data_IF_292965328432
#
_entry.id   IF_292965328432
#
_cell.length_a   1.000
_cell.length_b   1.000
_cell.length_c   1.000
_cell.angle_alpha   90.00
_cell.angle_beta   90.00
_cell.angle_gamma   90.00
#
_symmetry.space_group_name_H-M   'P 1'
#
loop_
_entity.id
_entity.type
_entity.pdbx_description
1 polymer ?
#
# COMPACT_ATOMS: atom_id res chain seq x y z
N UNK A 1 -6.56 -6.86 24.36
CA UNK A 1 -6.86 -8.14 23.57
C UNK A 1 -6.29 -8.27 22.55
N UNK A 2 -5.26 -9.04 22.33
CA UNK A 2 -4.50 -9.21 21.47
C UNK A 2 -4.56 -10.21 20.07
N UNK A 3 -5.78 -10.50 20.55
CA UNK A 3 -6.28 -11.55 18.85
C UNK A 3 -7.73 -10.77 18.83
N UNK A 4 -7.91 -10.20 17.69
CA UNK A 4 -9.63 -9.26 16.89
C UNK A 4 -10.19 -11.09 16.07
N UNK A 5 -10.85 -11.93 16.79
CA UNK A 5 -11.67 -13.33 15.70
C UNK A 5 -11.92 -12.77 14.67
N UNK A 6 -12.90 -11.31 14.77
CA UNK A 6 -13.39 -10.91 13.34
C UNK A 6 -12.48 -10.57 12.11
N UNK A 7 -11.41 -10.14 12.84
CA UNK A 7 -10.70 -9.36 11.50
C UNK A 7 -9.77 -11.19 11.05
N UNK A 8 -9.59 -11.85 11.80
CA UNK A 8 -9.25 -13.35 11.36
C UNK A 8 -9.94 -14.12 10.21
N UNK A 9 -11.29 -14.38 11.05
CA UNK A 9 -12.40 -14.94 10.49
C UNK A 9 -12.44 -13.74 8.56
N UNK A 10 -12.33 -12.41 8.84
CA UNK A 10 -12.81 -12.26 7.46
C UNK A 10 -11.43 -12.51 6.48
N UNK A 11 -10.37 -11.90 7.56
CA UNK A 11 -8.77 -12.81 6.58
C UNK A 11 -8.62 -14.14 5.25
N UNK A 12 -9.41 -15.10 6.64
CA UNK A 12 -9.49 -16.12 6.39
C UNK A 12 -10.58 -16.81 4.53
N UNK A 13 -11.77 -15.80 4.76
CA UNK A 13 -12.76 -15.27 3.73
C UNK A 13 -12.18 -14.77 2.56
N UNK A 14 -11.26 -14.28 2.50
CA UNK A 14 -10.22 -13.23 1.53
C UNK A 14 -9.50 -14.04 1.29
N UNK A 15 -8.76 -14.87 1.63
CA UNK A 15 -7.64 -15.92 1.02
C UNK A 15 -8.52 -16.99 0.70
N UNK A 16 -9.45 -17.69 0.88
CA UNK A 16 -10.49 -18.22 0.24
C UNK A 16 -11.29 -17.54 -0.87
N UNK A 17 -11.75 -16.90 -1.33
CA UNK A 17 -11.63 -15.61 -2.30
C UNK A 17 -10.73 -15.78 -3.28
N UNK A 18 -9.59 -15.47 -2.74
CA UNK A 18 -8.54 -15.61 -3.89
C UNK A 18 -8.12 -16.71 -4.52
N UNK A 19 -8.36 -18.05 -3.68
CA UNK A 19 -7.76 -19.02 -4.03
C UNK A 19 -8.80 -19.43 -5.23
N UNK A 20 -10.27 -18.89 -4.77
CA UNK A 20 -11.34 -19.48 -5.88
C UNK A 20 -11.12 -18.95 -6.81
N UNK A 21 -11.06 -17.87 -7.05
CA UNK A 21 -10.37 -16.99 -8.38
C UNK A 21 -8.83 -17.48 -8.99
N UNK A 22 -8.50 -18.43 -8.34
CA UNK A 22 -6.89 -18.97 -8.62
C UNK A 22 -7.59 -20.52 -9.25
N UNK A 23 -8.71 -20.64 -9.35
CA UNK A 23 -9.00 -22.50 -9.75
C UNK A 23 -10.59 -22.04 -10.75
N UNK A 24 -10.78 -20.28 -10.46
CA UNK A 24 -12.23 -20.68 -11.49
C UNK A 24 -11.44 -19.45 -12.40
N UNK A 25 -11.11 -19.44 -13.09
CA UNK A 25 -10.34 -18.47 -14.20
C UNK A 25 -12.10 -17.64 -15.13
N UNK A 26 -12.92 -18.84 -15.44
CA UNK A 26 -13.99 -18.18 -16.29
C UNK A 26 -15.08 -17.50 -15.50
N UNK A 27 -14.89 -17.84 -14.16
CA UNK A 27 -15.66 -16.58 -13.37
C UNK A 27 -14.93 -15.06 -13.16
N UNK A 28 -14.11 -14.47 -13.10
CA UNK A 28 -13.30 -14.10 -12.83
C UNK A 28 -13.95 -12.53 -12.43
N UNK A 29 -14.68 -11.81 -13.22
CA UNK A 29 -14.78 -10.47 -13.40
C UNK A 29 -16.60 -10.61 -12.13
N UNK A 30 -16.97 -11.97 -11.99
CA UNK A 30 -17.60 -11.59 -10.77
C UNK A 30 -17.38 -11.95 -9.13
N UNK A 31 -16.17 -13.27 -9.37
CA UNK A 31 -15.64 -12.95 -8.18
C UNK A 31 -14.50 -11.79 -7.54
N UNK A 32 -14.47 -11.12 -8.77
CA UNK A 32 -13.62 -9.54 -8.58
C UNK A 32 -14.73 -8.66 -7.43
N UNK A 33 -16.25 -8.16 -8.33
CA UNK A 33 -16.76 -7.80 -7.55
C UNK A 33 -17.58 -8.55 -6.41
N UNK A 34 -17.52 -9.76 -6.55
CA UNK A 34 -17.69 -10.20 -4.73
C UNK A 34 -17.30 -9.92 -3.69
N UNK A 35 -15.69 -10.08 -4.57
CA UNK A 35 -14.62 -9.83 -3.44
C UNK A 35 -14.40 -8.20 -2.78
N UNK A 36 -14.59 -7.47 -3.89
CA UNK A 36 -14.76 -5.87 -3.36
C UNK A 36 -15.68 -5.74 -2.63
N UNK A 37 -16.83 -6.33 -2.98
CA UNK A 37 -18.49 -6.11 -2.21
C UNK A 37 -18.34 -5.97 -0.75
N UNK A 38 -17.64 -7.48 -0.64
CA UNK A 38 -17.19 -8.10 1.32
C UNK A 38 -16.63 -7.81 1.83
N UNK A 39 -15.54 -7.39 1.04
CA UNK A 39 -14.32 -6.58 2.09
C UNK A 39 -14.58 -5.34 2.02
N UNK A 40 -15.18 -4.02 0.76
CA UNK A 40 -15.91 -3.04 1.56
C UNK A 40 -17.26 -3.24 2.63
N UNK A 41 -18.05 -3.99 3.10
CA UNK A 41 -19.17 -4.46 3.25
C UNK A 41 -18.40 -4.42 4.94
N UNK A 42 -17.40 -5.82 4.91
CA UNK A 42 -16.60 -5.97 6.28
C UNK A 42 -15.71 -4.99 6.62
N UNK A 43 -15.03 -3.97 5.72
CA UNK A 43 -14.41 -2.80 6.51
C UNK A 43 -15.84 -1.65 7.29
N UNK A 44 -16.83 -2.02 6.56
CA UNK A 44 -18.03 -1.30 7.39
C UNK A 44 -18.31 -1.24 8.51
N UNK A 45 -18.20 -2.94 8.40
CA UNK A 45 -19.02 -3.43 9.79
C UNK A 45 -17.81 -3.43 10.88
N UNK A 46 -17.04 -2.93 10.82
CA UNK A 46 -15.53 -3.44 11.52
C UNK A 46 -15.40 -2.11 11.86
N UNK A 47 -15.18 -1.06 10.78
CA UNK A 47 -14.29 0.18 11.48
C UNK A 47 -15.29 1.00 11.70
N UNK A 48 -16.69 1.12 11.92
CA UNK A 48 -17.81 2.10 11.98
C UNK A 48 -17.21 3.30 11.89
N UNK A 49 -16.08 3.71 10.83
CA UNK A 49 -15.50 4.80 10.68
C UNK A 49 -15.11 5.05 8.94
N UNK A 50 -15.47 5.25 8.02
CA UNK A 50 -15.33 6.07 6.67
C UNK A 50 -13.76 5.64 6.61
N UNK A 51 -13.21 6.72 7.02
CA UNK A 51 -11.88 6.34 7.17
C UNK A 51 -11.04 5.13 7.12
N UNK A 52 -10.52 4.64 5.57
CA UNK A 52 -9.51 3.93 5.63
C UNK A 52 -10.41 3.01 4.23
N UNK A 53 -11.18 3.30 3.86
CA UNK A 53 -12.54 2.33 2.77
C UNK A 53 -11.37 2.04 1.81
N UNK A 54 -10.47 2.89 1.51
CA UNK A 54 -9.74 3.40 0.10
C UNK A 54 -8.74 3.03 0.13
N UNK A 55 -8.08 2.80 1.50
CA UNK A 55 -6.81 1.95 1.64
C UNK A 55 -7.04 0.29 1.74
N UNK A 56 -7.90 -0.26 1.74
CA UNK A 56 -8.66 -1.19 1.68
C UNK A 56 -8.74 -1.91 0.33
N UNK A 57 -9.79 -0.69 -0.67
CA UNK A 57 -9.83 -0.87 -2.06
C UNK A 57 -8.88 -1.72 -2.44
N UNK A 58 -7.81 -0.59 -2.06
CA UNK A 58 -6.55 0.13 -2.96
C UNK A 58 -5.53 -1.20 -2.65
N UNK A 59 -5.87 -2.18 -1.32
CA UNK A 59 -4.98 -3.30 -1.32
C UNK A 59 -5.63 -4.33 -1.70
N UNK A 60 -6.92 -4.22 -1.93
CA UNK A 60 -7.71 -5.86 -2.69
C UNK A 60 -7.57 -5.53 -3.80
N UNK A 61 -7.42 -4.58 -4.94
CA UNK A 61 -7.17 -4.11 -6.05
C UNK A 61 -5.64 -5.15 -6.55
N UNK A 62 -4.50 -4.47 -5.19
CA UNK A 62 -3.04 -4.40 -6.19
C UNK A 62 -3.39 -5.87 -5.56
N UNK A 63 -3.00 -6.44 -4.16
CA UNK A 63 -2.91 -7.96 -4.43
C UNK A 63 -3.56 -8.99 -5.36
N UNK A 64 -4.86 -8.42 -6.28
CA UNK A 64 -5.60 -9.09 -7.08
C UNK A 64 -4.58 -9.19 -8.66
N UNK A 65 -4.17 -7.71 -8.42
CA UNK A 65 -3.28 -7.58 -10.38
C UNK A 65 -1.96 -8.51 -9.45
N UNK A 66 -0.82 -8.15 -8.73
CA UNK A 66 -0.15 -9.15 -8.46
C UNK A 66 -0.46 -10.74 -8.65
N UNK A 67 -1.15 -10.89 -8.12
CA UNK A 67 -1.58 -12.56 -7.88
C UNK A 67 -0.99 -13.14 -9.24
N UNK A 68 -2.08 -12.25 -10.58
CA UNK A 68 -2.12 -12.50 -11.69
C UNK A 68 -0.51 -12.25 -12.76
N UNK A 69 0.37 -11.32 -12.12
CA UNK A 69 1.80 -11.37 -12.20
C UNK A 69 2.70 -12.51 -11.82
N UNK A 70 2.39 -13.18 -10.71
CA UNK A 70 3.32 -14.19 -10.19
C UNK A 70 2.94 -15.34 -11.45
N UNK A 71 4.08 -16.03 -11.55
CA UNK A 71 4.38 -17.61 -12.75
C UNK A 71 3.87 -18.52 -12.47
N UNK A 72 4.97 -18.85 -11.18
CA UNK A 72 4.47 -20.18 -10.14
C UNK A 72 3.48 -20.15 -9.11
N UNK A 73 2.88 -21.35 -9.31
CA UNK A 73 2.01 -21.78 -8.33
C UNK A 73 2.00 -21.35 -7.06
N UNK A 74 3.45 -22.41 -6.62
CA UNK A 74 4.10 -22.42 -5.14
C UNK A 74 3.83 -20.58 -4.41
N UNK A 75 4.59 -19.96 -5.14
CA UNK A 75 4.44 -18.33 -4.99
C UNK A 75 3.36 -17.48 -4.95
N UNK A 76 2.16 -18.01 -5.70
CA UNK A 76 1.16 -17.36 -5.50
C UNK A 76 0.50 -17.82 -4.33
N UNK A 77 0.29 -19.21 -3.85
CA UNK A 77 -0.43 -19.45 -2.69
C UNK A 77 0.22 -18.70 -0.95
N UNK A 78 1.53 -18.94 -1.24
CA UNK A 78 2.47 -18.18 -0.45
C UNK A 78 2.39 -16.89 -0.33
N UNK A 79 1.95 -16.24 -1.66
CA UNK A 79 1.29 -14.56 -1.39
C UNK A 79 -0.11 -14.31 -0.80
N UNK A 80 -0.77 -15.32 -1.36
CA UNK A 80 -2.16 -15.08 -0.82
C UNK A 80 -1.95 -15.35 0.98
N UNK A 81 -1.21 -16.33 1.32
CA UNK A 81 -1.29 -16.39 2.84
C UNK A 81 -0.41 -14.85 3.44
N UNK A 82 0.41 -14.60 2.35
CA UNK A 82 1.30 -12.78 3.12
C UNK A 82 0.15 -12.31 3.23
N UNK A 83 -0.83 -12.09 2.09
CA UNK A 83 -2.23 -10.88 1.93
C UNK A 83 -3.11 -10.97 2.70
N UNK A 84 -3.55 -12.58 3.01
CA UNK A 84 -4.04 -12.50 4.38
C UNK A 84 -3.76 -12.10 5.77
N UNK A 85 -2.33 -12.32 6.24
CA UNK A 85 -1.36 -11.42 7.30
C UNK A 85 -1.91 -9.96 7.34
N UNK A 86 -1.45 -9.37 6.00
CA UNK A 86 -1.31 -7.92 6.31
C UNK A 86 -3.32 -7.18 6.21
N UNK A 87 -4.00 -8.01 5.41
CA UNK A 87 -5.32 -7.98 5.23
C UNK A 87 -5.60 -8.04 6.90
N UNK A 88 -5.37 -8.77 7.39
CA UNK A 88 -5.10 -8.92 8.96
C UNK A 88 -5.24 -7.90 9.98
N UNK A 89 -4.09 -7.29 9.90
CA UNK A 89 -3.01 -6.32 10.84
C UNK A 89 -3.93 -5.05 10.06
N UNK A 90 -4.09 -4.79 8.59
CA UNK A 90 -5.02 -3.70 8.24
C UNK A 90 -6.62 -3.47 8.77
N UNK A 91 -7.27 -4.36 8.58
CA UNK A 91 -8.46 -4.49 9.88
C UNK A 91 -8.27 -4.49 11.32
N UNK A 92 -7.45 -4.85 11.64
CA UNK A 92 -7.14 -5.00 13.39
C UNK A 92 -6.55 -3.48 13.94
N UNK A 93 -5.81 -2.90 12.90
CA UNK A 93 -5.28 -1.64 13.22
C UNK A 93 -6.23 -0.76 12.94
N UNK A 94 -7.03 -0.70 12.31
CA UNK A 94 -8.37 0.40 12.00
C UNK A 94 -9.28 -0.11 13.43
N UNK A 95 -10.01 -1.27 13.64
CA UNK A 95 -10.48 -1.72 15.08
C UNK A 95 -10.00 -0.90 16.01
N UNK A 96 -8.73 -1.55 15.99
CA UNK A 96 -8.36 -0.86 17.45
C UNK A 96 -7.90 0.82 17.09
N UNK A 97 -7.78 1.81 16.14
CA UNK A 97 -7.91 2.69 15.98
C UNK A 97 -9.22 3.50 16.28
N UNK A 98 -10.00 3.08 15.71
CA UNK A 98 -11.59 3.21 16.81
C UNK A 98 -12.00 3.27 17.69
N UNK A 99 -11.43 2.29 18.32
CA UNK A 99 -11.70 2.18 20.03
C UNK A 99 -11.01 2.77 20.72
N UNK A 100 -9.59 2.95 20.16
CA UNK A 100 -8.43 3.92 21.04
C UNK A 100 -8.00 4.64 20.35
N UNK A 101 -8.19 5.63 19.70
CA UNK A 101 -7.62 6.69 18.98
C UNK A 101 -5.73 6.84 19.29
N UNK A 102 -5.92 7.31 20.07
CA UNK A 102 -3.98 7.93 21.25
C UNK A 102 -3.06 6.86 21.07
N UNK A 103 -4.01 5.26 20.99
CA UNK A 103 -2.94 4.16 21.06
C UNK A 103 -2.08 4.30 20.51
N UNK A 104 -0.76 3.99 20.82
CA UNK A 104 0.74 4.50 19.49
C UNK A 104 0.74 2.71 18.93
N UNK A 105 0.46 2.22 19.65
CA UNK A 105 0.74 0.35 19.19
C UNK A 105 0.09 0.46 17.32
N UNK A 106 -1.41 0.86 18.15
CA UNK A 106 -2.37 1.05 16.79
C UNK A 106 -2.56 1.68 15.80
N UNK A 107 -1.70 2.73 15.76
CA UNK A 107 -0.97 4.01 14.87
C UNK A 107 -0.01 3.03 14.36
N UNK A 108 1.08 2.50 14.82
CA UNK A 108 1.93 1.65 14.12
C UNK A 108 1.41 0.56 13.69
N UNK A 109 0.20 0.00 13.84
CA UNK A 109 0.10 -1.15 13.14
C UNK A 109 -0.42 -0.43 11.72
N UNK A 110 -1.05 0.19 12.04
CA UNK A 110 -2.12 0.56 10.92
C UNK A 110 -0.73 1.05 9.65
N UNK A 111 0.27 1.95 9.96
CA UNK A 111 1.10 2.42 9.62
C UNK A 111 2.16 1.38 8.52
N UNK A 112 2.20 0.48 9.63
CA UNK A 112 2.98 -1.02 8.52
C UNK A 112 2.40 -1.38 7.37
N UNK A 113 0.98 -1.52 8.27
CA UNK A 113 -0.45 -2.04 7.10
C UNK A 113 -0.31 -0.81 5.88
N UNK A 114 -0.52 0.16 6.08
CA UNK A 114 -0.20 1.61 5.20
C UNK A 114 0.91 1.23 4.15
N UNK A 115 2.11 0.94 4.92
CA UNK A 115 3.20 0.86 4.11
C UNK A 115 3.46 -0.58 3.00
N UNK A 116 2.25 -1.59 3.68
CA UNK A 116 2.52 -2.90 2.85
C UNK A 116 1.67 -2.30 1.65
N UNK A 117 0.43 -1.69 1.66
CA UNK A 117 -0.53 -1.51 0.80
C UNK A 117 0.18 -0.62 -0.48
N UNK A 118 0.66 0.20 0.13
CA UNK A 118 1.43 1.18 -1.03
C UNK A 118 2.45 0.35 -1.39
N UNK A 119 2.99 -0.75 -0.93
CA UNK A 119 3.67 -1.11 -1.68
C UNK A 119 3.29 -2.25 -2.69
N UNK A 120 2.53 -2.91 -2.58
CA UNK A 120 1.96 -3.59 -3.08
C UNK A 120 0.98 -2.73 -4.39
N UNK A 121 0.39 -1.66 -4.14
CA UNK A 121 -0.06 -0.61 -4.96
C UNK A 121 1.23 -0.29 -6.28
N UNK A 122 1.96 0.25 -5.94
CA UNK A 122 3.44 0.55 -6.92
C UNK A 122 3.88 -0.83 -7.48
N UNK A 123 3.67 -1.94 -6.95
CA UNK A 123 4.26 -3.20 -7.73
C UNK A 123 3.50 -3.35 -8.42
N UNK A 124 2.31 -3.79 -8.13
CA UNK A 124 0.86 -4.08 -9.00
C UNK A 124 0.57 -2.89 -10.06
N UNK A 125 0.96 -1.64 -10.08
CA UNK A 125 0.05 -0.85 -10.84
C UNK A 125 1.18 -0.53 -11.94
N UNK A 126 2.68 -0.78 -11.53
CA UNK A 126 3.85 -0.81 -12.58
C UNK A 126 3.52 -1.77 -13.20
N UNK A 127 3.68 -3.41 -12.63
CA UNK A 127 3.11 -4.41 -13.30
C UNK A 127 2.72 -4.49 -14.37
N UNK A 128 1.16 -4.33 -14.15
CA UNK A 128 0.30 -3.85 -14.95
C UNK A 128 0.54 -2.77 -16.02
N UNK A 129 1.42 -1.78 -16.10
CA UNK A 129 1.89 -0.50 -16.66
C UNK A 129 2.59 -1.52 -17.78
N UNK A 130 3.73 -2.58 -17.67
CA UNK A 130 4.66 -3.29 -18.27
C UNK A 130 3.69 -3.64 -18.83
N UNK A 131 3.00 -4.58 -18.87
CA UNK A 131 2.10 -5.70 -19.35
C UNK A 131 1.28 -5.49 -20.32
N UNK A 132 0.31 -4.17 -20.27
CA UNK A 132 -0.56 -3.58 -20.96
C UNK A 132 -0.59 -2.54 -21.74
N UNK A 133 1.22 -2.16 -21.78
CA UNK A 133 1.27 -0.77 -22.76
C UNK A 133 0.66 0.48 -22.26
N UNK A 134 0.56 1.04 -21.20
CA UNK A 134 -0.52 2.01 -20.46
C UNK A 134 0.69 3.58 -20.86
N UNK A 135 0.43 4.34 -21.48
CA UNK A 135 1.04 5.58 -21.53
C UNK A 135 1.78 6.18 -19.67
N UNK A 136 2.93 6.07 -20.09
CA UNK A 136 3.47 6.35 -18.34
C UNK A 136 2.79 7.64 -17.57
N UNK A 137 2.31 9.08 -18.66
CA UNK A 137 1.64 9.81 -17.91
C UNK A 137 -0.10 9.26 -17.35
N UNK A 138 -0.41 8.45 -17.65
CA UNK A 138 -1.48 7.97 -16.96
C UNK A 138 -1.32 6.89 -15.87
N UNK A 139 0.19 6.16 -15.24
CA UNK A 139 0.66 5.61 -14.53
C UNK A 139 0.95 6.68 -13.52
N UNK A 140 1.80 8.15 -13.74
CA UNK A 140 1.90 8.62 -12.80
C UNK A 140 0.79 9.50 -12.43
N UNK A 141 -0.21 10.00 -13.22
CA UNK A 141 -1.59 10.76 -12.90
C UNK A 141 -1.78 9.94 -11.86
N UNK A 142 -2.07 8.29 -12.43
CA UNK A 142 -2.90 7.50 -11.31
C UNK A 142 -1.86 7.16 -9.78
N UNK A 143 -0.33 7.50 -9.76
CA UNK A 143 0.33 6.97 -9.03
C UNK A 143 -0.29 8.67 -8.04
N UNK A 144 -0.29 9.76 -8.43
CA UNK A 144 -0.60 11.19 -8.06
C UNK A 144 -1.92 10.70 -7.33
N UNK A 145 -2.88 10.76 -7.52
CA UNK A 145 -4.34 10.06 -7.15
C UNK A 145 -4.19 9.62 -5.99
N UNK A 146 -3.65 8.20 -5.81
CA UNK A 146 -3.54 6.83 -5.42
C UNK A 146 -3.04 7.13 -3.90
N UNK A 147 -2.05 8.24 -4.25
CA UNK A 147 -1.11 8.25 -2.86
C UNK A 147 -1.47 8.83 -2.37
N UNK A 148 -2.30 10.24 -2.85
CA UNK A 148 -2.94 11.24 -2.07
C UNK A 148 -3.68 11.33 -1.29
N UNK A 149 -5.05 10.17 -2.01
CA UNK A 149 -5.92 9.43 -1.53
C UNK A 149 -5.50 8.77 -0.01
N UNK A 150 -4.73 8.07 -0.38
CA UNK A 150 -4.06 6.72 0.79
C UNK A 150 -3.36 7.25 1.98
N UNK A 151 -2.77 8.25 1.47
CA UNK A 151 -1.86 9.05 3.07
C UNK A 151 -3.21 10.53 2.94
N UNK A 152 -3.88 11.00 2.47
CA UNK A 152 -5.39 11.75 3.28
C UNK A 152 -6.18 10.74 4.13
N UNK A 153 -6.17 9.64 3.60
CA UNK A 153 -7.12 8.72 4.61
C UNK A 153 -6.28 7.88 5.45
N UNK A 154 -5.25 7.77 5.71
CA UNK A 154 -4.10 7.67 6.75
C UNK A 154 -3.87 8.66 7.72
N UNK A 155 -3.72 10.04 7.19
CA UNK A 155 -3.33 10.82 8.21
C UNK A 155 -5.06 11.40 8.87
N UNK A 156 -6.18 11.45 8.66
CA UNK A 156 -7.36 11.42 9.14
C UNK A 156 -7.50 10.18 9.83
N UNK A 157 -7.23 9.13 9.69
CA UNK A 157 -7.36 7.81 10.63
C UNK A 157 -6.66 7.95 11.64
N UNK A 158 -5.23 8.46 11.69
CA UNK A 158 -4.43 8.53 12.83
C UNK A 158 -5.35 9.91 13.46
N UNK A 159 -5.98 10.58 13.11
CA UNK A 159 -6.57 11.65 14.46
C UNK A 159 -6.08 12.87 14.40
N UNK A 160 -5.49 13.57 12.96
CA UNK A 160 -5.04 14.87 12.60
C UNK A 160 -6.14 15.79 12.57
N UNK A 161 -6.11 16.92 13.43
CA UNK A 161 -7.77 17.55 13.34
C UNK A 161 -7.30 18.85 11.83
N UNK A 162 -6.38 19.30 11.95
CA UNK A 162 -6.37 19.92 10.80
C UNK A 162 -6.63 19.49 9.12
N UNK A 163 -7.92 19.20 8.75
CA UNK A 163 -8.06 18.86 7.62
C UNK A 163 -7.61 19.42 6.00
N UNK A 164 -6.86 20.73 6.62
CA UNK A 164 -6.30 21.77 4.96
C UNK A 164 -4.87 21.18 5.00
N UNK A 165 -4.25 21.12 6.08
CA UNK A 165 -2.91 20.57 6.27
C UNK A 165 -3.13 19.31 6.23
N UNK A 166 -4.16 18.23 6.73
CA UNK A 166 -3.77 16.59 5.79
C UNK A 166 -3.75 16.56 4.50
N UNK A 167 -4.87 17.57 4.23
CA UNK A 167 -5.11 17.62 2.31
C UNK A 167 -3.58 18.16 1.41
N UNK A 168 -2.95 19.08 1.96
CA UNK A 168 -1.81 19.78 1.50
C UNK A 168 -0.86 19.02 1.74
N UNK A 169 -0.62 18.35 2.51
CA UNK A 169 0.70 16.96 3.31
C UNK A 169 0.48 16.32 2.09
N UNK A 170 -0.77 15.18 2.18
CA UNK A 170 -1.36 14.32 1.31
C UNK A 170 -1.14 14.55 -0.20
N UNK A 171 -1.38 16.12 -0.96
CA UNK A 171 -1.14 16.12 -2.38
C UNK A 171 0.56 16.32 -2.23
N UNK A 172 1.38 16.89 -1.25
CA UNK A 172 2.87 17.09 -1.47
C UNK A 172 3.33 15.25 -2.02
N UNK A 173 2.68 14.56 -0.79
CA UNK A 173 2.96 13.00 -1.06
C UNK A 173 2.84 12.39 -2.09
N UNK A 174 1.42 12.58 -3.23
CA UNK A 174 0.83 12.17 -4.39
C UNK A 174 2.16 12.94 -5.40
N UNK A 175 2.42 14.33 -5.44
CA UNK A 175 3.20 14.76 -6.21
C UNK A 175 4.68 14.44 -6.10
N UNK A 176 5.33 13.91 -5.08
CA UNK A 176 6.62 13.79 -4.64
C UNK A 176 6.76 12.44 -5.57
N UNK A 177 5.84 11.61 -4.86
CA UNK A 177 6.03 10.09 -5.90
C UNK A 177 5.79 10.46 -7.63
N UNK A 178 4.58 11.25 -7.75
CA UNK A 178 4.69 11.50 -9.38
C UNK A 178 5.83 11.62 -9.77
N UNK A 179 6.41 12.48 -9.23
CA UNK A 179 8.32 13.06 -9.76
C UNK A 179 9.19 11.88 -10.01
N UNK A 180 9.19 11.48 -8.72
CA UNK A 180 10.03 10.36 -8.25
C UNK A 180 9.39 9.04 -9.24
N UNK A 181 7.90 8.80 -10.06
CA UNK A 181 7.82 7.92 -10.74
C UNK A 181 8.12 8.26 -12.02
N UNK A 182 8.49 9.34 -12.57
CA UNK A 182 8.76 9.81 -14.06
C UNK A 182 10.28 9.53 -13.91
N UNK A 183 11.31 9.55 -12.71
CA UNK A 183 12.65 9.44 -13.16
C UNK A 183 12.78 7.52 -13.25
N UNK A 184 11.99 7.09 -12.14
CA UNK A 184 12.33 5.44 -11.98
C UNK A 184 11.71 4.94 -13.31
N UNK A 185 11.01 5.53 -14.28
CA UNK A 185 10.23 5.38 -15.50
C UNK A 185 11.69 5.00 -16.37
N UNK A 186 12.81 5.57 -16.14
CA UNK A 186 13.76 5.76 -16.76
C UNK A 186 14.53 4.39 -16.79
N UNK A 187 14.13 3.52 -15.08
CA UNK A 187 15.47 2.38 -15.35
C UNK A 187 14.70 1.33 -15.44
N UNK A 188 15.34 0.53 -15.95
CA UNK A 188 14.96 -0.93 -16.35
C UNK A 188 14.81 -1.94 -15.44
N UNK A 189 13.85 -1.50 -14.24
CA UNK A 189 13.37 -2.31 -13.23
C UNK A 189 12.72 -3.30 -13.46
N UNK A 190 12.21 -4.31 -13.08
CA UNK A 190 10.95 -4.96 -12.68
C UNK A 190 10.08 -4.46 -11.86
N UNK A 191 9.01 -4.60 -11.68
CA UNK A 191 8.25 -4.23 -11.10
C UNK A 191 8.10 -4.28 -9.56
N UNK A 192 8.85 -5.44 -8.52
CA UNK A 192 9.25 -5.40 -7.34
C UNK A 192 10.15 -4.58 -7.07
N UNK A 193 11.20 -4.36 -7.61
CA UNK A 193 12.15 -3.31 -7.46
C UNK A 193 11.62 -1.53 -7.61
N UNK A 194 11.10 -1.53 -8.55
CA UNK A 194 10.58 0.00 -8.41
C UNK A 194 9.52 0.21 -7.42
N UNK A 195 8.70 -1.10 -7.11
CA UNK A 195 7.68 -0.88 -6.29
C UNK A 195 9.04 -0.27 -4.64
N UNK A 196 9.70 -1.36 -4.63
CA UNK A 196 9.90 -1.19 -3.09
C UNK A 196 10.64 0.43 -3.45
N UNK A 197 11.92 0.98 -4.22
CA UNK A 197 12.33 2.00 -4.70
C UNK A 197 11.10 3.30 -3.74
N UNK A 198 10.21 3.06 -4.83
CA UNK A 198 9.22 4.36 -4.47
C UNK A 198 8.15 3.58 -3.32
N UNK A 199 8.27 2.86 -2.14
CA UNK A 199 7.83 3.20 -1.25
C UNK A 199 8.82 3.62 -0.16
N UNK A 200 10.04 3.14 -0.59
CA UNK A 200 11.11 4.03 0.20
C UNK A 200 11.22 5.34 0.13
N UNK A 201 11.12 6.09 -1.05
CA UNK A 201 11.13 7.54 -1.29
C UNK A 201 9.39 7.55 -0.23
N UNK A 202 8.57 7.15 -1.01
CA UNK A 202 7.22 7.71 -0.05
C UNK A 202 7.47 7.92 1.51
N UNK A 203 8.24 6.45 1.93
CA UNK A 203 8.13 6.65 3.44
C UNK A 203 8.91 7.61 4.37
N UNK A 204 9.92 8.38 3.40
CA UNK A 204 10.61 9.63 3.61
C UNK A 204 9.82 10.59 4.19
N UNK A 205 8.86 11.01 2.87
CA UNK A 205 8.12 12.56 2.68
C UNK A 205 7.26 11.75 3.97
N UNK A 206 6.99 11.07 4.13
CA UNK A 206 5.66 10.63 5.32
C UNK A 206 6.19 10.78 6.13
N UNK A 207 7.24 10.27 6.56
CA UNK A 207 7.47 10.14 7.60
C UNK A 207 8.36 11.41 8.08
N UNK A 208 8.86 12.24 7.76
CA UNK A 208 8.77 13.72 7.48
C UNK A 208 7.55 14.62 7.87
N UNK A 209 6.82 14.32 7.05
CA UNK A 209 5.37 14.88 7.71
C UNK A 209 4.81 14.55 8.41
N UNK A 210 4.59 13.62 9.39
CA UNK A 210 4.38 12.75 10.22
C UNK A 210 5.15 13.67 11.56
N UNK A 211 6.67 14.09 11.11
CA UNK A 211 7.43 14.51 12.44
C UNK A 211 6.87 16.09 12.22
N UNK A 212 6.36 16.64 11.65
CA UNK A 212 6.14 17.81 11.42
C UNK A 212 5.04 18.51 12.12
N UNK A 213 3.85 17.26 11.89
CA UNK A 213 2.47 17.40 12.46
C UNK A 213 2.74 17.24 13.98
N UNK A 214 3.86 16.34 14.45
CA UNK A 214 4.26 16.12 16.08
C UNK A 214 5.15 17.68 16.31
N UNK A 215 5.35 18.37 15.80
CA UNK A 215 6.71 19.56 16.38
C UNK A 215 7.65 18.35 16.49
N UNK A 216 8.40 17.71 15.22
CA UNK A 216 9.75 16.97 16.47
C UNK A 216 10.12 17.07 15.18
N UNK A 217 10.36 17.51 13.97
CA UNK A 217 11.25 17.79 12.81
C UNK A 217 12.43 18.61 13.32
N UNK A 218 13.19 17.75 12.89
CA UNK A 218 14.88 18.68 12.74
C UNK A 218 15.16 18.63 12.04
N UNK A 219 16.43 19.10 11.17
CA UNK A 219 17.76 18.90 10.63
C UNK A 219 18.48 17.52 10.53
N UNK A 220 18.69 17.04 11.56
CA UNK A 220 19.50 16.23 11.88
C UNK A 220 18.66 14.71 11.71
N UNK A 221 17.19 14.65 11.74
CA UNK A 221 16.30 13.86 11.18
C UNK A 221 16.35 13.61 9.85
N UNK A 222 16.07 14.59 9.21
CA UNK A 222 15.97 15.21 7.64
C UNK A 222 16.95 14.15 6.97
N UNK A 223 18.54 14.14 7.47
CA UNK A 223 19.84 13.86 7.05
C UNK A 223 20.09 12.01 7.31
N UNK A 224 19.57 12.08 8.47
CA UNK A 224 19.32 10.60 8.84
C UNK A 224 18.44 9.81 7.85
N UNK A 225 17.65 10.25 7.50
CA UNK A 225 16.54 9.66 6.68
C UNK A 225 16.44 9.95 5.56
N UNK A 226 17.82 10.89 4.77
CA UNK A 226 18.31 10.88 3.17
C UNK A 226 19.55 10.31 3.42
N UNK A 227 20.57 9.80 4.25
CA UNK A 227 21.34 8.76 4.60
C UNK A 227 20.64 7.39 4.43
N UNK A 228 19.96 7.05 4.81
CA UNK A 228 19.08 5.70 4.96
C UNK A 228 18.44 5.39 3.44
N UNK A 229 18.00 5.80 2.65
CA UNK A 229 17.68 6.09 1.69
C UNK A 229 18.64 5.68 0.64
N UNK A 230 19.45 6.81 0.60
CA UNK A 230 20.57 6.38 -0.31
C UNK A 230 21.28 5.18 -0.12
N UNK A 231 21.54 4.49 0.80
CA UNK A 231 22.27 3.44 1.35
C UNK A 231 21.55 1.88 1.02
N UNK A 232 19.70 2.21 1.44
CA UNK A 232 19.09 0.99 1.38
C UNK A 232 18.39 0.85 -0.35
N UNK A 233 18.70 2.31 -0.78
CA UNK A 233 18.58 1.81 -2.63
C UNK A 233 19.49 1.93 -3.15
N UNK A 234 20.80 2.30 -2.72
CA UNK A 234 22.00 1.35 -3.23
C UNK A 234 22.36 -0.50 -3.15
N UNK A 235 21.56 -0.45 -1.66
CA UNK A 235 21.73 -2.48 -1.36
C UNK A 235 20.37 -2.77 -2.89
N UNK A 236 19.39 -2.58 -2.93
CA UNK A 236 18.36 -2.84 -3.61
C UNK A 236 18.67 -3.07 -5.53
N UNK A 237 19.53 -1.56 -5.61
CA UNK A 237 19.76 -1.53 -7.02
C UNK A 237 20.89 -2.62 -7.32
N UNK A 238 21.84 -2.35 -6.60
CA UNK A 238 22.56 -3.55 -6.39
C UNK A 238 22.50 -5.23 -6.24
N UNK A 239 21.32 -5.52 -5.59
CA UNK A 239 20.70 -6.95 -5.50
C UNK A 239 20.00 -7.10 -6.66
N UNK A 240 19.49 -6.18 -7.81
CA UNK A 240 18.33 -5.95 -8.45
C UNK A 240 18.66 -6.44 -9.90
N UNK A 241 17.89 -7.07 -11.12
CA UNK A 241 18.28 -7.67 -11.98
C UNK A 241 18.06 -6.39 -13.29
N UNK A 242 18.96 -6.10 -13.63
CA UNK A 242 18.85 -4.65 -15.05
C UNK A 242 18.30 -5.77 -16.11
N UNK A 243 17.24 -4.51 -16.64
CA UNK A 243 16.56 -5.17 -18.42
C UNK A 243 17.24 -4.25 -19.34
N UNK A 244 16.95 -4.91 -20.47
CA UNK A 244 16.70 -6.10 -20.88
C UNK A 244 18.29 -6.70 -20.73
N UNK A 245 18.67 -7.51 -19.72
CA UNK A 245 19.99 -8.82 -19.32
C UNK A 245 19.76 -9.33 -21.11
N UNK A 246 20.33 -9.32 -22.25
CA UNK A 246 20.69 -10.06 -23.00
C UNK A 246 21.46 -11.14 -22.82
#
# INVERSE_FOLDING_TARGET
MFLYLPAIFQSLIVSLILELMLLHRGFFWIYFVVFLAISLISFRIYSKVWSGWFIAGIFYASIWAILHLIDYDVERHIFIAIGALVNYFLLFGIYRIAKKPDSETAKSIIAMSNMAVIFLFFSASYGVYLNFDIPSWLLMTFYFFNIALISYQYFVLIGEENKRKVLVYSLILGFGVLEMGWVINFWPFGYLTTGTILLMFYYIIWDLSQNYFKNILSVKKVLVNLIFFMIASSVVLYSSIWLPNI
#
